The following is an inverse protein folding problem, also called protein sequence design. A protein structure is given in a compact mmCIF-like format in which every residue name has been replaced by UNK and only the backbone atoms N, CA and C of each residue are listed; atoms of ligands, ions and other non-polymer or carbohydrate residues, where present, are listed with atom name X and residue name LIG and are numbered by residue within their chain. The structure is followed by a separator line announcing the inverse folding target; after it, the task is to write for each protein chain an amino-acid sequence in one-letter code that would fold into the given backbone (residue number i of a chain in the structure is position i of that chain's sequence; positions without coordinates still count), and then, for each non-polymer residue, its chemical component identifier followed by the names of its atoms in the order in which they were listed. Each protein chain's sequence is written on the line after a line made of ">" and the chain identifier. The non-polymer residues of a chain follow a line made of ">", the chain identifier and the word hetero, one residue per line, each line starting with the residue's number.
data_IF_825289076760
#
_entry.id   IF_825289076760
#
_cell.length_a   1.000
_cell.length_b   1.000
_cell.length_c   1.000
_cell.angle_alpha   90.00
_cell.angle_beta   90.00
_cell.angle_gamma   90.00
#
_symmetry.space_group_name_H-M   'P 1'
#
loop_
_entity.id
_entity.type
_entity.pdbx_description
1 polymer ?
#
# COMPACT_ATOMS: atom_id res chain seq x y z
N UNK A 1 12.33 44.46 68.15
CA UNK A 1 11.66 44.45 66.97
C UNK A 1 12.27 43.78 66.06
N UNK A 2 12.83 42.69 65.17
CA UNK A 2 13.77 42.32 64.37
C UNK A 2 12.78 42.48 62.62
N UNK A 3 13.59 43.13 62.57
CA UNK A 3 12.61 43.11 60.54
C UNK A 3 13.11 42.06 59.95
N UNK A 4 12.69 41.33 58.94
CA UNK A 4 13.19 40.13 58.31
C UNK A 4 12.53 40.68 56.82
N UNK A 5 13.70 40.30 56.07
CA UNK A 5 13.65 40.74 54.59
C UNK A 5 12.78 39.88 53.79
N UNK A 6 12.03 40.21 53.39
CA UNK A 6 11.62 39.05 51.90
C UNK A 6 12.09 38.93 50.90
N UNK A 7 12.95 38.36 50.31
CA UNK A 7 13.48 37.72 49.33
C UNK A 7 12.59 37.27 48.13
N UNK A 8 11.99 38.34 47.33
CA UNK A 8 11.23 38.26 46.05
C UNK A 8 11.67 36.61 44.86
N UNK A 9 11.60 35.97 45.01
CA UNK A 9 12.67 34.85 43.69
C UNK A 9 11.48 34.81 42.75
N UNK A 10 11.64 35.73 41.31
CA UNK A 10 10.91 36.14 40.46
C UNK A 10 11.58 34.75 39.45
N UNK A 11 10.37 33.82 39.42
CA UNK A 11 10.57 32.38 38.81
C UNK A 11 10.26 33.17 36.94
N UNK A 12 10.83 32.66 36.42
CA UNK A 12 10.91 33.25 34.64
C UNK A 12 10.77 32.05 34.43
N UNK A 13 9.37 31.74 34.17
CA UNK A 13 8.67 30.26 33.39
C UNK A 13 9.69 30.57 32.12
N UNK A 14 10.49 29.63 31.42
CA UNK A 14 10.95 29.51 30.41
C UNK A 14 10.42 28.47 29.59
N UNK A 15 9.05 29.46 29.25
CA UNK A 15 7.81 28.40 27.87
C UNK A 15 8.53 28.16 26.60
N UNK A 16 9.44 28.76 26.36
CA UNK A 16 10.02 28.81 25.21
C UNK A 16 10.55 27.43 24.59
N UNK A 17 10.96 26.61 25.26
CA UNK A 17 11.72 25.34 24.78
C UNK A 17 10.68 24.20 24.22
N UNK A 18 9.70 24.13 25.35
CA UNK A 18 9.02 22.99 24.58
C UNK A 18 8.19 22.95 23.04
N UNK A 19 7.89 24.27 22.35
CA UNK A 19 7.09 24.62 21.50
C UNK A 19 7.97 24.60 20.34
N UNK A 20 9.60 24.80 20.41
CA UNK A 20 10.24 25.12 19.43
C UNK A 20 11.00 23.68 19.40
N UNK A 21 11.13 22.46 20.69
CA UNK A 21 11.19 21.28 20.40
C UNK A 21 10.29 20.40 19.76
N UNK A 22 9.04 20.45 19.78
CA UNK A 22 7.81 20.05 18.97
C UNK A 22 7.49 20.28 17.76
N UNK A 23 7.62 21.74 17.37
CA UNK A 23 8.44 22.37 15.97
C UNK A 23 9.03 21.24 15.19
N UNK A 24 10.73 21.11 15.77
CA UNK A 24 11.29 20.75 14.75
C UNK A 24 11.12 19.16 15.04
N UNK A 25 10.38 18.40 15.74
CA UNK A 25 9.91 17.44 16.01
C UNK A 25 8.87 16.99 14.64
N UNK A 26 8.08 17.81 14.80
CA UNK A 26 7.03 17.76 13.42
C UNK A 26 7.63 18.41 12.00
N UNK A 27 8.66 19.04 12.05
CA UNK A 27 9.21 19.23 10.65
C UNK A 27 10.31 18.45 10.32
N UNK A 28 11.04 17.32 10.80
CA UNK A 28 11.98 16.24 10.79
C UNK A 28 10.98 15.66 10.10
N UNK A 29 9.96 15.12 10.73
CA UNK A 29 8.62 14.00 11.02
C UNK A 29 8.10 14.61 8.90
N UNK A 30 8.09 15.03 8.51
CA UNK A 30 7.25 15.76 7.42
C UNK A 30 8.03 15.67 6.30
N UNK A 31 9.27 15.55 6.17
CA UNK A 31 10.68 15.60 5.31
C UNK A 31 10.86 13.83 5.27
N UNK A 32 10.67 13.16 6.10
CA UNK A 32 11.15 11.72 5.53
C UNK A 32 9.86 10.87 4.69
N UNK A 33 10.17 9.85 4.26
CA UNK A 33 9.76 9.09 3.45
C UNK A 33 8.26 8.58 4.24
N UNK A 34 7.49 8.60 3.30
CA UNK A 34 6.04 7.97 4.03
C UNK A 34 6.10 6.21 3.66
N UNK A 35 6.42 5.30 4.89
CA UNK A 35 5.85 4.33 4.89
C UNK A 35 4.53 3.79 4.46
N UNK A 36 3.69 3.47 3.71
CA UNK A 36 2.93 3.02 3.39
C UNK A 36 2.57 1.32 2.83
N UNK A 37 1.72 0.69 3.55
CA UNK A 37 1.31 -0.50 3.14
C UNK A 37 0.66 -0.44 2.37
N UNK A 38 0.94 -1.02 1.02
CA UNK A 38 -0.41 -1.99 0.12
C UNK A 38 -0.66 -2.99 0.46
N UNK A 39 -1.87 -3.18 0.84
CA UNK A 39 -2.66 -4.37 1.11
C UNK A 39 -3.61 -5.14 -0.49
N UNK A 40 -3.50 -5.73 -0.95
CA UNK A 40 -3.74 -6.02 -2.51
C UNK A 40 -4.13 -7.49 -2.42
N UNK A 41 -5.28 -7.95 -3.30
CA UNK A 41 -5.60 -9.47 -3.58
C UNK A 41 -6.72 -9.84 -3.34
N UNK A 42 -8.03 -11.03 -3.73
CA UNK A 42 -9.24 -10.98 -3.56
C UNK A 42 -9.64 -11.21 -5.18
N UNK A 43 -10.89 -11.74 -5.30
CA UNK A 43 -11.28 -11.49 -6.80
C UNK A 43 -10.97 -10.28 -7.99
N UNK A 44 -11.56 -10.50 -9.33
CA UNK A 44 -11.90 -9.70 -10.18
C UNK A 44 -10.99 -8.42 -10.40
N UNK A 45 -10.07 -8.02 -10.26
CA UNK A 45 -9.37 -7.36 -10.64
C UNK A 45 -7.75 -8.24 -10.42
N UNK A 46 -6.47 -7.41 -11.89
CA UNK A 46 -5.08 -7.63 -12.08
C UNK A 46 -4.50 -7.02 -10.93
N UNK A 47 -5.16 -7.59 -9.86
CA UNK A 47 -3.49 -6.80 -8.38
C UNK A 47 -2.33 -7.24 -8.55
N UNK A 48 -1.88 -8.17 -9.68
CA UNK A 48 -0.61 -7.86 -9.75
C UNK A 48 -0.04 -6.93 -10.73
N UNK A 49 -0.72 -6.29 -11.79
CA UNK A 49 -0.78 -5.03 -12.20
C UNK A 49 -0.82 -3.88 -11.16
N UNK A 50 -1.93 -4.19 -11.14
CA UNK A 50 -2.39 -2.76 -10.37
C UNK A 50 -1.00 -2.41 -9.09
N UNK A 51 -1.04 -3.28 -8.46
CA UNK A 51 0.06 -3.04 -7.47
C UNK A 51 1.37 -2.35 -7.74
N UNK A 52 2.26 -2.43 -9.07
CA UNK A 52 2.88 -2.45 -9.91
C UNK A 52 2.77 -0.58 -9.94
N UNK A 53 1.47 -0.62 -10.62
CA UNK A 53 0.95 1.23 -11.01
C UNK A 53 0.84 1.44 -10.48
N UNK A 54 0.01 1.51 -9.06
CA UNK A 54 -0.34 2.12 -7.58
C UNK A 54 1.13 2.56 -7.11
N UNK A 55 2.26 1.77 -7.20
CA UNK A 55 3.36 2.04 -6.22
C UNK A 55 4.12 3.08 -6.67
N UNK A 56 4.81 2.03 -7.90
CA UNK A 56 5.39 3.47 -9.03
C UNK A 56 5.15 4.30 -9.51
N UNK A 57 3.90 4.37 -9.36
CA UNK A 57 3.05 5.85 -9.84
C UNK A 57 2.99 6.82 -8.56
N UNK A 58 2.53 6.10 -7.75
CA UNK A 58 2.86 7.13 -6.77
C UNK A 58 4.15 7.50 -6.67
N UNK A 59 4.94 6.58 -6.59
CA UNK A 59 6.53 6.94 -5.49
C UNK A 59 7.01 7.87 -6.89
N UNK A 60 6.76 7.92 -8.13
CA UNK A 60 7.07 8.98 -9.45
C UNK A 60 7.00 10.29 -8.86
N UNK A 61 5.60 10.17 -7.77
CA UNK A 61 5.27 11.74 -7.65
C UNK A 61 5.10 12.24 -6.26
N UNK A 62 5.51 11.43 -4.96
CA UNK A 62 6.05 11.44 -4.07
C UNK A 62 6.57 10.88 -3.11
N UNK A 63 7.54 11.02 -2.09
CA UNK A 63 8.63 10.36 -1.53
C UNK A 63 7.83 9.73 -0.63
N UNK A 64 7.93 8.23 -1.00
CA UNK A 64 7.12 6.69 -0.46
C UNK A 64 7.71 5.39 -0.42
N UNK A 65 7.73 4.79 0.73
CA UNK A 65 8.57 3.15 0.79
C UNK A 65 7.49 2.43 1.02
N UNK A 66 7.12 1.60 -0.09
CA UNK A 66 6.17 0.79 -0.12
C UNK A 66 6.16 -0.65 0.74
N UNK A 67 5.44 -1.01 1.60
CA UNK A 67 5.71 -2.67 1.71
C UNK A 67 4.07 -3.01 0.87
N UNK A 68 4.44 -4.31 0.25
CA UNK A 68 3.45 -4.87 -0.54
C UNK A 68 2.69 -6.30 -0.24
N UNK A 69 1.80 -6.47 0.39
CA UNK A 69 0.82 -7.51 1.57
C UNK A 69 0.17 -8.35 -0.04
N UNK A 70 0.42 -8.45 -1.29
CA UNK A 70 -0.16 -9.23 -1.54
C UNK A 70 -0.86 -10.90 -1.62
N UNK A 71 -2.07 -10.87 -0.53
CA UNK A 71 -2.51 -12.09 0.08
C UNK A 71 -3.69 -12.32 -0.25
N UNK A 72 -4.58 -13.80 0.05
CA UNK A 72 -5.67 -14.09 0.09
C UNK A 72 -6.43 -14.58 -1.31
N UNK A 73 -5.49 -14.69 -1.99
CA UNK A 73 -5.58 -15.31 -3.04
C UNK A 73 -6.75 -14.71 -4.48
N UNK A 74 -7.71 -15.12 -4.88
CA UNK A 74 -8.09 -15.37 -5.92
C UNK A 74 -10.08 -15.02 -5.63
N UNK A 75 -9.94 -15.26 -4.06
CA UNK A 75 -11.69 -15.41 -4.05
C UNK A 75 -12.25 -14.28 -2.83
N UNK A 76 -13.89 -14.10 -2.98
CA UNK A 76 -14.02 -12.76 -2.03
C UNK A 76 -13.77 -13.28 -0.86
N UNK A 77 -13.49 -14.49 -0.37
CA UNK A 77 -14.19 -15.13 1.27
C UNK A 77 -12.63 -15.08 2.07
N UNK A 78 -11.47 -15.50 1.17
CA UNK A 78 -10.72 -15.23 2.46
C UNK A 78 -10.12 -14.36 2.93
N UNK A 79 -10.23 -14.42 4.41
CA UNK A 79 -9.01 -13.63 5.36
C UNK A 79 -7.66 -12.97 5.42
N UNK A 80 -7.27 -11.68 5.24
CA UNK A 80 -5.86 -11.61 4.68
C UNK A 80 -5.32 -12.23 6.28
N UNK A 81 -3.90 -13.20 5.93
CA UNK A 81 -3.38 -13.23 7.22
C UNK A 81 -2.88 -12.39 7.90
N UNK A 82 -2.07 -11.32 7.34
CA UNK A 82 -1.41 -9.66 7.84
C UNK A 82 -2.50 -9.41 8.82
N UNK A 83 -4.03 -9.52 8.71
CA UNK A 83 -4.67 -8.89 9.52
C UNK A 83 -5.17 -9.44 10.82
N UNK A 84 -4.48 -11.12 10.72
CA UNK A 84 -5.20 -11.57 12.10
C UNK A 84 -4.03 -11.50 13.12
N UNK A 85 -2.68 -10.53 13.20
CA UNK A 85 -1.83 -10.19 13.58
C UNK A 85 -2.80 -8.63 14.64
N UNK A 86 -2.94 -8.37 16.12
CA UNK A 86 -3.17 -7.46 16.28
C UNK A 86 -2.62 -6.21 15.90
N UNK A 87 -1.18 -6.56 15.80
CA UNK A 87 0.00 -4.93 15.75
C UNK A 87 0.30 -5.13 13.56
N UNK A 88 -0.54 -5.99 13.20
CA UNK A 88 -0.48 -5.73 11.51
C UNK A 88 -0.15 -4.23 11.16
N UNK A 89 -0.30 -3.16 11.55
CA UNK A 89 -0.45 -1.90 11.33
C UNK A 89 1.05 -0.84 11.44
N UNK A 90 1.86 -1.64 12.53
CA UNK A 90 2.75 -1.12 13.22
C UNK A 90 3.68 -0.54 12.51
N UNK A 91 4.15 0.68 11.97
CA UNK A 91 5.47 1.25 11.65
C UNK A 91 5.01 1.54 10.20
N UNK A 92 3.70 1.61 9.91
CA UNK A 92 3.28 2.53 8.44
C UNK A 92 2.64 3.62 9.05
N UNK A 93 2.83 4.74 7.83
CA UNK A 93 2.57 5.24 8.27
C UNK A 93 0.23 6.19 7.22
N UNK A 94 0.84 4.96 6.38
CA UNK A 94 -0.66 5.01 5.30
C UNK A 94 -0.74 3.53 5.46
N UNK A 95 -2.43 3.35 5.22
CA UNK A 95 -2.51 1.61 4.70
C UNK A 95 -3.35 2.13 3.36
N UNK A 96 -2.75 1.35 2.00
CA UNK A 96 -3.92 1.22 0.88
C UNK A 96 -4.56 0.32 0.26
N UNK A 97 -5.40 0.21 0.92
CA UNK A 97 -6.60 -0.77 0.72
C UNK A 97 -6.72 -0.99 -1.14
N UNK A 98 -6.26 -1.71 -1.71
CA UNK A 98 -6.48 -2.72 -2.91
C UNK A 98 -6.74 -4.11 -3.21
N UNK A 99 -7.86 -4.44 -2.43
CA UNK A 99 -8.68 -5.44 -2.12
C UNK A 99 -9.85 -6.07 -2.35
N UNK A 100 -10.22 -7.07 -2.49
CA UNK A 100 -11.62 -7.66 -2.98
C UNK A 100 -11.86 -9.16 -2.08
N UNK A 101 -12.61 -8.81 -0.77
CA UNK A 101 -12.92 -9.73 -0.04
C UNK A 101 -14.48 -9.30 0.49
N UNK A 102 -15.53 -9.24 -0.51
CA UNK A 102 -16.82 -8.79 -0.07
C UNK A 102 -17.58 -10.03 0.93
N UNK A 103 -16.93 -11.20 0.79
CA UNK A 103 -17.70 -12.11 1.34
C UNK A 103 -17.22 -12.87 2.80
N UNK A 104 -16.29 -12.29 3.03
CA UNK A 104 -16.03 -12.31 4.46
C UNK A 104 -16.73 -11.04 5.79
N UNK A 105 -17.69 -12.11 6.42
CA UNK A 105 -18.51 -12.09 7.53
C UNK A 105 -18.20 -11.99 9.01
N UNK A 106 -16.74 -11.74 8.99
CA UNK A 106 -16.40 -11.69 10.47
C UNK A 106 -16.00 -10.57 11.08
N UNK A 107 -17.19 -10.40 12.03
CA UNK A 107 -17.03 -9.17 12.50
C UNK A 107 -15.44 -8.74 13.35
N UNK A 108 -15.07 -9.74 14.19
CA UNK A 108 -14.11 -9.52 15.18
C UNK A 108 -12.89 -9.32 14.21
N UNK A 109 -12.69 -10.38 13.05
CA UNK A 109 -11.68 -9.81 12.23
C UNK A 109 -11.27 -8.23 11.24
N UNK A 110 -12.99 -8.29 10.50
CA UNK A 110 -13.14 -6.47 10.59
C UNK A 110 -12.56 -5.66 11.75
N UNK A 111 -13.28 -5.64 12.37
CA UNK A 111 -12.68 -4.84 13.93
C UNK A 111 -11.65 -4.61 13.87
N UNK A 112 -10.89 -6.02 14.42
CA UNK A 112 -9.38 -5.66 14.33
C UNK A 112 -8.28 -4.94 12.99
N UNK A 113 -9.14 -5.01 11.71
CA UNK A 113 -8.77 -4.01 10.67
C UNK A 113 -8.53 -2.84 10.85
N UNK A 114 -10.15 -2.47 11.14
CA UNK A 114 -10.48 -1.48 11.61
C UNK A 114 -10.13 -0.33 12.77
N UNK A 115 -9.66 -1.26 13.91
CA UNK A 115 -8.91 -0.54 14.94
C UNK A 115 -7.83 0.36 14.73
N UNK A 116 -6.88 0.10 13.88
CA UNK A 116 -5.96 1.34 14.01
C UNK A 116 -6.11 2.51 13.19
N UNK A 117 -7.40 2.66 11.99
CA UNK A 117 -7.99 3.63 11.30
C UNK A 117 -8.90 4.18 12.55
N UNK A 118 -9.20 3.37 13.61
CA UNK A 118 -10.21 4.70 14.20
C UNK A 118 -9.07 5.45 15.38
N UNK A 119 -7.85 4.33 15.64
CA UNK A 119 -6.37 5.18 15.96
C UNK A 119 -6.06 6.12 15.63
N UNK A 120 -6.18 6.82 14.39
CA UNK A 120 -5.62 8.14 13.52
C UNK A 120 -5.16 7.13 12.65
N UNK A 121 -4.48 5.83 12.54
CA UNK A 121 -4.04 5.45 10.83
C UNK A 121 -4.89 6.06 9.91
N UNK A 122 -4.10 6.99 8.83
CA UNK A 122 -4.88 6.82 7.60
C UNK A 122 -4.63 5.92 6.46
N UNK A 123 -6.37 6.47 5.97
CA UNK A 123 -6.13 5.12 5.12
C UNK A 123 -6.52 5.89 3.57
N UNK A 124 -6.12 4.88 2.42
CA UNK A 124 -6.70 4.92 1.25
C UNK A 124 -7.83 3.71 0.50
N UNK A 125 -9.01 3.85 0.17
CA UNK A 125 -9.57 2.82 -0.49
C UNK A 125 -9.71 2.78 -1.88
N UNK A 126 -8.96 2.16 -2.73
CA UNK A 126 -8.85 1.81 -4.51
C UNK A 126 -10.16 0.85 -4.66
N UNK A 127 -11.06 1.06 -5.32
CA UNK A 127 -11.99 0.76 -6.26
C UNK A 127 -12.79 -0.13 -5.02
N UNK A 128 -12.67 -1.85 -5.51
CA UNK A 128 -13.14 -2.76 -5.28
C UNK A 128 -13.23 -2.86 -3.04
N UNK A 129 -12.12 -1.61 -2.49
CA UNK A 129 -12.01 -2.00 -1.33
C UNK A 129 -13.11 -1.65 -0.64
N UNK A 130 -13.94 -0.45 -1.21
CA UNK A 130 -14.90 0.45 -0.77
C UNK A 130 -15.83 -0.52 0.02
N UNK A 131 -16.28 -1.56 -0.88
CA UNK A 131 -17.47 -2.57 -1.06
C UNK A 131 -16.83 -4.34 0.11
N UNK A 132 -15.71 -4.42 0.17
CA UNK A 132 -15.18 -5.32 1.01
C UNK A 132 -15.91 -5.77 2.25
N UNK A 133 -15.73 -6.82 2.82
CA UNK A 133 -16.32 -7.19 4.42
C UNK A 133 -17.55 -6.97 4.97
N UNK A 134 -18.30 -7.38 4.01
CA UNK A 134 -19.86 -7.51 4.16
C UNK A 134 -20.25 -7.82 5.70
N UNK A 135 -19.90 -7.52 6.88
CA UNK A 135 -20.67 -8.49 7.94
C UNK A 135 -21.91 -8.32 8.27
N UNK A 136 -22.60 -7.85 7.59
CA UNK A 136 -24.08 -7.62 7.73
C UNK A 136 -24.78 -6.50 8.91
N UNK A 137 -23.43 -5.85 9.02
CA UNK A 137 -23.44 -4.01 9.89
C UNK A 137 -22.80 -2.97 9.06
N UNK A 138 -22.81 -1.83 9.33
CA UNK A 138 -22.50 -0.74 8.65
C UNK A 138 -21.13 -0.37 8.98
N UNK A 139 -20.20 -1.20 9.54
CA UNK A 139 -18.80 -0.85 10.67
C UNK A 139 -17.83 -0.97 9.19
N UNK A 140 -18.08 -1.64 8.74
CA UNK A 140 -16.92 -1.27 7.06
C UNK A 140 -17.41 -0.11 6.43
N UNK A 141 -18.60 0.28 6.55
CA UNK A 141 -19.03 1.00 5.26
C UNK A 141 -18.87 2.95 6.26
N UNK A 142 -19.15 2.62 7.53
CA UNK A 142 -18.64 3.75 8.33
C UNK A 142 -17.48 4.62 8.12
N UNK A 143 -16.42 3.34 8.15
CA UNK A 143 -14.74 3.21 7.97
C UNK A 143 -15.04 4.27 6.07
N UNK A 144 -15.12 3.35 5.47
CA UNK A 144 -15.36 3.88 4.10
C UNK A 144 -15.99 5.32 3.60
N UNK A 145 -17.16 5.70 4.52
CA UNK A 145 -18.44 6.79 4.06
C UNK A 145 -18.89 6.95 3.21
N UNK A 146 -19.27 5.54 2.72
CA UNK A 146 -20.11 5.50 1.41
C UNK A 146 -20.23 3.82 0.74
N UNK A 147 -21.63 3.48 1.38
CA UNK A 147 -21.86 2.21 0.81
C UNK A 147 -22.74 2.23 -0.34
N UNK A 148 -22.20 0.86 -1.15
CA UNK A 148 -22.54 0.62 -2.09
C UNK A 148 -22.63 -1.49 -2.37
N UNK A 149 -23.84 -1.68 -2.82
CA UNK A 149 -23.80 -2.67 -2.84
C UNK A 149 -23.33 -3.65 -4.41
N UNK A 150 -23.16 -2.58 -5.28
CA UNK A 150 -22.11 -3.20 -6.39
C UNK A 150 -22.26 -2.15 -7.34
N UNK A 151 -22.02 -2.39 -8.87
CA UNK A 151 -21.79 -1.67 -9.85
C UNK A 151 -22.93 -2.17 -11.04
N UNK A 152 -23.26 -1.14 -12.24
CA UNK A 152 -23.55 -1.29 -13.26
C UNK A 152 -22.70 -2.30 -14.19
N UNK A 153 -22.90 -2.38 -15.93
CA UNK A 153 -22.16 -2.71 -16.81
C UNK A 153 -20.91 -1.94 -16.75
N UNK A 154 -19.92 -2.53 -17.40
CA UNK A 154 -18.65 -1.92 -17.47
C UNK A 154 -18.37 -0.98 -18.72
N UNK A 155 -18.67 0.64 -18.60
CA UNK A 155 -18.73 1.38 -19.61
C UNK A 155 -17.66 2.68 -19.69
N UNK A 156 -17.28 3.38 -20.34
CA UNK A 156 -16.73 4.95 -20.09
C UNK A 156 -17.64 5.94 -19.40
N UNK A 157 -17.00 6.36 -18.40
CA UNK A 157 -18.06 7.53 -17.71
C UNK A 157 -17.26 8.86 -17.72
N UNK A 158 -17.73 9.55 -17.31
CA UNK A 158 -17.02 11.01 -16.84
C UNK A 158 -17.81 11.24 -15.38
N UNK A 159 -16.49 11.66 -13.97
CA UNK A 159 -16.40 12.50 -13.63
C UNK A 159 -16.42 13.58 -13.10
N UNK A 160 -17.42 14.04 -12.71
CA UNK A 160 -16.93 15.63 -12.57
C UNK A 160 -16.69 15.97 -11.34
N UNK A 161 -15.72 17.30 -11.23
CA UNK A 161 -14.86 17.29 -10.10
C UNK A 161 -15.97 18.46 -8.90
N UNK A 162 -16.67 17.91 -7.76
CA UNK A 162 -17.58 18.82 -7.18
C UNK A 162 -16.77 19.88 -5.78
N UNK A 163 -15.92 19.35 -6.32
CA UNK A 163 -14.89 20.21 -5.01
C UNK A 163 -13.35 20.95 -6.00
N UNK A 164 -13.50 21.15 -6.92
CA UNK A 164 -12.09 21.75 -7.57
C UNK A 164 -11.07 22.85 -6.59
N UNK A 165 -11.40 23.35 -5.36
CA UNK A 165 -10.64 23.93 -4.45
C UNK A 165 -9.83 22.86 -3.15
N UNK A 166 -10.60 21.61 -3.47
CA UNK A 166 -9.92 21.02 -2.37
C UNK A 166 -8.44 20.33 -3.04
N UNK A 167 -7.69 20.00 -1.89
CA UNK A 167 -6.04 19.69 -2.27
C UNK A 167 -5.92 18.50 -3.47
N UNK A 168 -6.93 17.48 -2.85
CA UNK A 168 -6.89 16.56 -4.05
C UNK A 168 -7.31 16.97 -4.68
N UNK A 169 -7.80 17.39 -5.47
CA UNK A 169 -8.56 17.66 -6.63
C UNK A 169 -7.68 18.68 -7.36
N UNK A 170 -6.68 18.82 -6.99
CA UNK A 170 -5.56 20.19 -7.58
C UNK A 170 -5.38 19.22 -9.08
N UNK A 171 -5.40 20.34 -10.12
CA UNK A 171 -4.97 19.31 -11.60
C UNK A 171 -5.58 18.29 -11.61
N UNK A 172 -6.82 18.00 -11.52
CA UNK A 172 -7.34 17.24 -11.83
C UNK A 172 -8.66 17.41 -12.92
N UNK A 173 -8.95 19.20 -13.05
CA UNK A 173 -9.34 19.78 -14.08
C UNK A 173 -10.92 19.63 -13.73
N UNK A 174 -12.02 20.29 -14.26
CA UNK A 174 -13.71 20.04 -14.31
C UNK A 174 -14.01 19.01 -14.64
N UNK A 175 -13.21 18.13 -15.07
CA UNK A 175 -13.90 16.61 -15.51
C UNK A 175 -12.51 15.48 -15.54
N UNK A 176 -12.84 13.94 -15.59
CA UNK A 176 -12.16 13.18 -15.92
C UNK A 176 -12.91 12.38 -16.73
N UNK A 177 -12.24 11.54 -17.31
CA UNK A 177 -12.71 10.41 -18.44
C UNK A 177 -12.37 9.47 -17.62
N UNK A 178 -13.15 8.34 -17.31
CA UNK A 178 -12.67 6.89 -16.51
C UNK A 178 -12.68 5.81 -18.35
N UNK A 179 -11.62 5.87 -18.98
CA UNK A 179 -11.87 5.14 -20.46
C UNK A 179 -12.67 4.06 -20.34
N UNK A 180 -12.85 3.11 -19.16
CA UNK A 180 -13.13 1.94 -19.09
C UNK A 180 -13.33 2.03 -17.47
N UNK A 181 -14.73 1.78 -17.32
CA UNK A 181 -14.78 1.02 -15.90
C UNK A 181 -15.79 0.22 -15.13
N UNK A 182 -16.37 0.30 -13.54
CA UNK A 182 -17.24 0.19 -13.24
C UNK A 182 -17.65 1.37 -12.32
N UNK A 183 -19.06 1.51 -12.48
CA UNK A 183 -19.76 2.55 -11.94
C UNK A 183 -20.50 1.73 -11.01
N UNK A 184 -19.66 2.25 -9.65
CA UNK A 184 -20.33 1.56 -8.16
C UNK A 184 -21.98 2.59 -7.92
N UNK A 185 -23.04 1.85 -7.47
CA UNK A 185 -24.35 2.41 -7.15
C UNK A 185 -24.34 2.75 -5.82
N UNK A 186 -24.06 3.86 -5.19
CA UNK A 186 -24.06 4.97 -3.68
C UNK A 186 -25.41 4.52 -3.11
N UNK A 187 -25.54 4.10 -2.38
CA UNK A 187 -26.83 3.71 -1.68
C UNK A 187 -26.89 4.54 -0.28
N UNK A 188 -25.74 5.14 0.02
CA UNK A 188 -25.67 5.90 1.68
C UNK A 188 -24.59 6.21 1.31
N UNK A 189 -24.39 7.44 1.48
CA UNK A 189 -23.51 9.17 2.02
C UNK A 189 -23.69 8.93 3.17
N UNK A 190 -22.31 8.90 4.10
CA UNK A 190 -22.22 9.29 5.69
C UNK A 190 -21.82 10.87 5.45
N UNK A 191 -22.40 11.03 6.88
CA UNK A 191 -22.11 12.65 6.91
C UNK A 191 -20.77 13.06 7.89
N UNK A 192 -20.05 12.28 7.55
CA UNK A 192 -18.57 12.27 7.81
C UNK A 192 -18.17 12.17 6.38
N UNK A 193 -18.46 11.91 5.05
CA UNK A 193 -17.87 11.90 4.18
C UNK A 193 -18.57 13.10 3.57
N UNK A 194 -17.05 13.05 3.04
CA UNK A 194 -17.30 15.15 2.21
C UNK A 194 -16.72 14.35 0.29
N UNK A 195 -18.09 14.55 -0.67
CA UNK A 195 -18.14 13.84 -1.67
C UNK A 195 -17.02 15.24 -2.57
N UNK A 196 -16.09 14.36 -3.17
CA UNK A 196 -14.90 15.26 -3.92
C UNK A 196 -15.56 15.25 -5.77
N UNK A 197 -15.53 13.93 -6.23
CA UNK A 197 -16.26 13.69 -7.81
C UNK A 197 -17.54 12.67 -7.45
N UNK A 198 -18.53 13.12 -8.78
CA UNK A 198 -19.23 12.25 -9.18
C UNK A 198 -19.35 12.05 -10.76
N UNK A 199 -20.23 10.54 -10.79
CA UNK A 199 -20.80 10.76 -12.10
C UNK A 199 -21.69 10.17 -12.11
N UNK A 200 -22.95 10.57 -13.53
CA UNK A 200 -23.83 9.96 -13.40
C UNK A 200 -24.58 8.84 -13.92
N UNK A 201 -25.09 7.72 -13.10
CA UNK A 201 -25.52 6.37 -13.49
C UNK A 201 -26.17 6.34 -15.35
N UNK A 202 -25.80 5.38 -16.48
CA UNK A 202 -26.29 5.28 -17.42
C UNK A 202 -27.79 5.34 -16.84
N UNK A 203 -28.63 5.29 -17.97
CA UNK A 203 -30.09 5.09 -17.88
C UNK A 203 -30.76 5.87 -17.17
N UNK A 204 -30.70 6.15 -15.69
CA UNK A 204 -31.52 6.99 -14.94
C UNK A 204 -30.82 8.34 -14.61
N UNK A 205 -30.34 8.25 -15.09
CA UNK A 205 -28.86 9.94 -14.87
C UNK A 205 -28.61 10.00 -13.36
N UNK A 206 -28.96 8.87 -12.52
CA UNK A 206 -29.06 9.43 -10.99
C UNK A 206 -27.31 9.46 -10.72
N UNK A 207 -26.65 10.42 -9.43
CA UNK A 207 -25.47 10.96 -9.19
C UNK A 207 -24.87 9.78 -8.49
N UNK A 208 -23.71 9.54 -8.51
CA UNK A 208 -23.34 8.23 -7.99
C UNK A 208 -21.89 8.66 -7.55
N UNK A 209 -21.04 8.92 -6.16
CA UNK A 209 -20.27 8.91 -5.96
C UNK A 209 -18.58 8.13 -6.31
N UNK A 210 -17.95 9.19 -6.65
CA UNK A 210 -16.38 8.38 -7.25
C UNK A 210 -15.45 8.70 -6.89
N UNK A 211 -14.93 9.88 -5.78
CA UNK A 211 -14.21 10.48 -5.17
C UNK A 211 -14.46 10.88 -4.21
N UNK A 212 -14.36 10.49 -2.80
CA UNK A 212 -14.89 11.11 -1.70
C UNK A 212 -13.45 11.79 -0.82
N UNK A 213 -13.79 12.34 0.08
CA UNK A 213 -12.87 11.54 1.71
C UNK A 213 -14.04 11.38 2.73
N UNK A 214 -13.23 11.00 4.06
CA UNK A 214 -14.40 10.75 4.84
C UNK A 214 -13.21 10.69 6.40
N UNK A 215 -13.87 10.50 7.51
CA UNK A 215 -13.10 10.77 8.87
C UNK A 215 -13.64 9.45 9.94
N UNK A 216 -12.94 8.70 10.28
CA UNK A 216 -13.01 7.79 10.89
C UNK A 216 -12.29 7.85 12.30
N UNK A 217 -13.31 7.98 13.20
CA UNK A 217 -12.57 8.27 14.42
C UNK A 217 -10.97 9.40 14.25
N UNK A 218 -10.48 9.15 14.79
CA UNK A 218 -9.07 10.21 14.13
C UNK A 218 -8.36 10.09 13.40
N UNK A 219 -8.87 9.03 12.22
CA UNK A 219 -8.35 9.03 10.88
C UNK A 219 -8.90 9.25 9.72
N UNK A 220 -8.02 9.42 8.85
CA UNK A 220 -8.56 10.46 7.61
C UNK A 220 -8.43 9.29 6.51
N UNK A 221 -9.61 9.20 5.91
CA UNK A 221 -9.46 8.41 4.86
C UNK A 221 -9.65 8.90 3.23
N UNK A 222 -9.15 8.86 2.25
CA UNK A 222 -9.12 9.02 0.74
C UNK A 222 -10.10 7.49 0.27
N UNK A 223 -11.23 7.96 -0.61
CA UNK A 223 -11.42 6.93 -1.64
C UNK A 223 -12.00 7.30 -2.52
N UNK A 224 -11.78 6.15 -3.62
CA UNK A 224 -12.26 6.61 -4.95
C UNK A 224 -12.92 5.06 -5.19
N UNK A 225 -13.93 5.00 -6.35
CA UNK A 225 -14.12 3.68 -6.95
C UNK A 225 -14.11 3.77 -8.28
N UNK A 226 -13.44 4.43 -8.65
CA UNK A 226 -12.47 4.64 -9.93
C UNK A 226 -11.23 2.97 -10.05
N UNK A 227 -10.60 2.48 -10.35
CA UNK A 227 -9.76 1.25 -10.40
C UNK A 227 -10.10 0.17 -11.01
N UNK A 228 -10.90 -0.01 -11.91
CA UNK A 228 -11.67 -1.35 -12.20
C UNK A 228 -9.82 -1.45 -13.41
N UNK A 229 -10.05 -1.02 -14.61
CA UNK A 229 -8.76 -1.44 -15.46
C UNK A 229 -7.37 -1.01 -14.49
N UNK A 230 -6.46 -1.53 -15.66
CA UNK A 230 -4.91 -1.24 -15.32
C UNK A 230 -5.18 -0.03 -16.30
N UNK A 231 -5.57 0.33 -17.40
CA UNK A 231 -5.63 1.40 -18.25
C UNK A 231 -6.27 2.50 -17.39
N UNK A 232 -6.97 2.60 -16.75
CA UNK A 232 -7.40 3.58 -15.85
C UNK A 232 -6.38 4.27 -15.10
N UNK A 233 -5.94 2.98 -14.09
CA UNK A 233 -5.01 3.18 -12.73
C UNK A 233 -3.73 3.75 -13.42
N UNK A 234 -3.73 3.55 -14.95
CA UNK A 234 -2.31 4.01 -15.34
C UNK A 234 -2.30 5.52 -15.67
N UNK A 235 -3.42 6.07 -15.76
CA UNK A 235 -4.27 7.54 -16.26
C UNK A 235 -3.29 8.60 -15.55
N UNK A 236 -2.64 9.36 -15.69
CA UNK A 236 -1.76 10.43 -14.82
C UNK A 236 -2.57 11.05 -14.03
N UNK A 237 -3.23 11.72 -14.78
CA UNK A 237 -4.35 12.31 -13.38
C UNK A 237 -4.86 11.50 -12.63
N UNK A 238 -5.17 10.03 -12.48
CA UNK A 238 -5.49 9.41 -11.44
C UNK A 238 -4.49 9.24 -10.78
N UNK A 239 -3.42 9.04 -10.98
CA UNK A 239 -2.18 8.98 -10.33
C UNK A 239 -1.75 9.99 -9.06
N UNK A 240 -2.30 11.26 -10.29
CA UNK A 240 -1.94 12.30 -9.19
C UNK A 240 -3.15 12.41 -8.31
N UNK A 241 -4.27 12.61 -8.43
CA UNK A 241 -5.17 12.27 -7.54
C UNK A 241 -4.63 11.65 -6.13
N UNK A 242 -4.67 10.15 -6.65
CA UNK A 242 -4.51 9.12 -5.75
C UNK A 242 -3.42 9.63 -5.01
N UNK A 243 -2.50 10.02 -5.35
CA UNK A 243 -0.50 10.48 -5.03
C UNK A 243 -1.40 12.15 -3.71
N UNK A 244 -2.06 12.98 -4.31
CA UNK A 244 -2.76 14.02 -3.57
C UNK A 244 -3.75 13.38 -2.52
N UNK A 245 -4.35 12.19 -2.71
CA UNK A 245 -5.24 11.49 -1.55
C UNK A 245 -4.53 11.14 -0.62
N UNK A 246 -3.34 10.33 -0.59
CA UNK A 246 -2.14 9.72 0.03
C UNK A 246 -1.73 10.90 0.91
N UNK A 247 -1.03 11.78 -0.20
CA UNK A 247 -0.79 13.34 0.69
C UNK A 247 -0.82 14.28 2.10
N UNK A 248 -2.53 14.06 1.50
CA UNK A 248 -3.80 14.95 2.58
C UNK A 248 -3.86 14.03 3.45
N UNK A 249 -4.20 12.43 3.54
CA UNK A 249 -4.62 11.74 4.40
C UNK A 249 -3.41 11.02 5.38
N UNK A 250 -2.24 11.53 5.25
CA UNK A 250 -0.80 11.83 5.87
C UNK A 250 -0.22 13.27 6.64
N UNK A 251 -1.10 14.18 6.52
CA UNK A 251 -1.05 15.57 6.95
C UNK A 251 0.28 16.36 6.39
N UNK A 252 0.65 15.86 4.78
CA UNK A 252 1.60 16.50 3.86
C UNK A 252 1.05 16.83 3.35
N UNK A 253 1.85 18.52 3.22
CA UNK A 253 1.21 19.22 2.11
C UNK A 253 1.33 18.69 1.05
N UNK A 254 0.33 18.95 0.13
CA UNK A 254 0.08 18.37 -1.42
C UNK A 254 0.37 19.17 -2.46
N UNK A 255 0.97 19.94 -2.59
CA UNK A 255 1.98 20.97 -3.05
C UNK A 255 3.39 20.96 -2.74
N UNK A 256 3.96 21.07 -2.02
CA UNK A 256 5.52 21.01 -1.14
C UNK A 256 5.68 18.96 -1.52
N UNK A 257 4.79 18.40 -1.00
CA UNK A 257 4.84 17.04 -0.95
C UNK A 257 4.69 16.36 -2.66
N UNK A 258 4.62 17.20 -3.41
CA UNK A 258 3.51 16.66 -4.83
C UNK A 258 4.72 16.96 -6.15
N UNK A 259 5.21 16.30 -6.62
CA UNK A 259 6.39 16.73 -7.66
C UNK A 259 5.30 15.61 -8.66
N UNK A 260 5.09 16.72 -9.54
CA UNK A 260 4.55 16.45 -11.31
C UNK A 260 5.32 15.02 -11.94
N UNK A 261 5.36 13.99 -12.35
CA UNK A 261 5.28 13.18 -12.79
C UNK A 261 6.21 13.30 -14.85
N UNK A 262 7.11 12.85 -14.89
CA UNK A 262 7.53 13.22 -16.28
C UNK A 262 6.64 12.25 -17.58
N UNK A 263 6.81 12.45 -18.65
CA UNK A 263 6.73 11.87 -19.84
C UNK A 263 6.95 10.03 -20.08
N UNK A 264 8.22 10.33 -19.63
CA UNK A 264 8.71 9.04 -19.53
C UNK A 264 8.64 8.27 -18.79
N UNK A 265 8.17 8.89 -17.60
CA UNK A 265 7.69 8.00 -16.23
C UNK A 265 6.61 7.39 -16.65
N UNK A 266 5.73 8.63 -17.12
CA UNK A 266 3.98 8.48 -17.15
C UNK A 266 3.66 7.03 -17.88
N UNK A 267 5.05 7.03 -19.42
CA UNK A 267 5.11 5.56 -20.31
C UNK A 267 5.36 4.40 -20.03
N UNK A 268 6.54 4.54 -18.73
CA UNK A 268 7.12 3.25 -18.41
C UNK A 268 6.19 2.87 -17.11
N UNK A 269 4.58 3.66 -16.80
CA UNK A 269 4.14 3.24 -15.87
C UNK A 269 3.37 2.61 -16.62
N UNK A 270 2.59 3.23 -17.83
CA UNK A 270 1.50 2.32 -18.51
C UNK A 270 2.28 1.21 -19.75
N UNK A 271 3.12 0.89 -19.20
CA UNK A 271 4.22 -0.38 -20.15
C UNK A 271 3.86 -1.47 -18.97
N UNK A 272 3.56 -1.12 -17.79
CA UNK A 272 3.22 -2.30 -16.93
C UNK A 272 2.07 -3.06 -17.31
N UNK A 273 1.04 -1.90 -18.09
CA UNK A 273 -0.01 -2.54 -18.45
C UNK A 273 -0.34 -3.96 -19.43
N UNK A 274 0.97 -3.93 -19.67
CA UNK A 274 1.77 -5.68 -20.61
C UNK A 274 2.18 -6.48 -20.31
N UNK A 275 2.65 -5.89 -19.14
CA UNK A 275 3.98 -7.02 -18.67
C UNK A 275 3.67 -7.87 -18.29
N UNK A 276 3.93 -9.01 -19.05
CA UNK A 276 3.90 -10.51 -19.08
C UNK A 276 4.07 -11.20 -17.32
N UNK A 277 3.26 -10.86 -16.59
CA UNK A 277 3.65 -11.71 -15.01
C UNK A 277 3.30 -13.06 -14.92
N UNK A 278 4.41 -14.09 -14.48
CA UNK A 278 3.78 -15.30 -14.57
C UNK A 278 2.62 -15.39 -13.64
N UNK A 279 1.39 -16.26 -14.19
CA UNK A 279 0.40 -16.84 -13.44
C UNK A 279 0.51 -16.10 -12.04
N UNK A 280 -0.28 -15.38 -10.86
CA UNK A 280 -0.24 -16.08 -9.47
C UNK A 280 -0.47 -17.87 -9.71
N UNK A 281 -0.05 -18.38 -8.64
CA UNK A 281 -0.14 -20.09 -8.54
C UNK A 281 -1.46 -19.49 -8.04
N UNK A 282 -2.84 -20.73 -8.55
CA UNK A 282 -3.87 -20.77 -8.14
C UNK A 282 -3.66 -21.58 -7.27
N UNK A 283 -4.42 -20.84 -5.85
CA UNK A 283 -4.46 -21.35 -4.35
C UNK A 283 -5.03 -23.08 -4.76
N UNK A 284 -4.45 -23.88 -4.63
CA UNK A 284 -4.16 -25.23 -4.72
C UNK A 284 -5.36 -25.86 -3.44
N UNK A 285 -6.63 -25.95 -4.16
CA UNK A 285 -7.27 -26.35 -3.22
C UNK A 285 -6.71 -28.18 -3.70
N UNK A 286 -5.88 -29.16 -2.20
CA UNK A 286 -6.03 -30.52 -2.06
C UNK A 286 -4.86 -30.84 -2.78
N UNK A 287 -3.39 -31.43 -2.33
CA UNK A 287 -2.66 -32.37 -2.30
C UNK A 287 -2.15 -32.13 -4.04
N UNK A 288 -1.32 -31.12 -4.71
CA UNK A 288 -0.70 -30.98 -5.72
C UNK A 288 0.91 -31.44 -5.16
N UNK A 289 0.77 -32.73 -5.94
CA UNK A 289 2.71 -32.96 -6.06
C UNK A 289 3.30 -31.56 -6.90
N UNK A 290 4.28 -31.56 -6.12
CA UNK A 290 5.69 -30.70 -6.60
C UNK A 290 5.18 -30.63 -8.28
N UNK A 291 5.13 -29.25 -8.62
CA UNK A 291 5.21 -28.88 -10.33
C UNK A 291 7.36 -28.45 -10.50
N UNK A 292 7.15 -29.37 -11.18
CA UNK A 292 8.59 -29.59 -12.12
C UNK A 292 9.52 -28.19 -11.90
N UNK A 293 10.34 -27.90 -11.04
CA UNK A 293 11.24 -26.85 -10.83
C UNK A 293 11.50 -26.15 -12.41
N UNK A 294 11.37 -24.74 -12.42
CA UNK A 294 11.64 -24.05 -13.80
C UNK A 294 12.56 -23.05 -13.43
N UNK A 295 13.51 -23.46 -14.25
CA UNK A 295 15.29 -22.76 -14.07
C UNK A 295 14.77 -21.08 -14.42
N UNK A 296 15.65 -20.28 -13.59
CA UNK A 296 15.33 -18.58 -13.96
C UNK A 296 16.60 -18.36 -14.51
N UNK A 297 16.23 -17.14 -15.42
CA UNK A 297 17.05 -16.46 -16.74
C UNK A 297 18.28 -16.02 -16.08
N UNK A 298 19.57 -16.75 -16.81
CA UNK A 298 20.95 -15.74 -15.95
C UNK A 298 21.24 -14.28 -16.40
N UNK A 299 20.84 -13.86 -17.25
CA UNK A 299 20.41 -13.02 -18.06
C UNK A 299 20.08 -11.62 -17.60
N UNK A 300 21.12 -10.90 -17.08
CA UNK A 300 20.76 -9.64 -16.02
C UNK A 300 20.29 -9.77 -14.41
N UNK A 301 20.40 -11.28 -14.43
CA UNK A 301 20.12 -11.76 -13.12
C UNK A 301 21.47 -11.47 -11.96
N UNK A 302 22.16 -10.51 -11.53
CA UNK A 302 23.37 -10.35 -10.85
C UNK A 302 23.37 -11.40 -9.73
N UNK A 303 22.39 -11.89 -8.68
CA UNK A 303 22.66 -12.73 -7.98
C UNK A 303 23.29 -13.86 -8.41
N UNK A 304 22.94 -14.59 -9.35
CA UNK A 304 23.26 -16.09 -9.42
C UNK A 304 24.79 -15.87 -10.04
N UNK A 305 25.67 -15.03 -10.15
CA UNK A 305 26.96 -14.97 -10.34
C UNK A 305 28.00 -14.50 -8.98
N UNK A 306 27.44 -14.44 -7.85
CA UNK A 306 27.84 -13.87 -6.56
C UNK A 306 27.83 -14.59 -5.21
N UNK A 307 28.69 -14.44 -4.74
CA UNK A 307 29.39 -15.55 -3.74
C UNK A 307 27.93 -15.30 -2.43
N UNK A 308 27.15 -16.38 -2.53
CA UNK A 308 26.41 -16.29 -1.54
C UNK A 308 26.70 -16.58 -0.27
N UNK A 309 26.37 -16.23 1.18
CA UNK A 309 26.88 -16.41 2.39
C UNK A 309 25.36 -16.75 3.52
N UNK A 310 25.73 -16.84 4.50
CA UNK A 310 24.33 -16.69 5.51
C UNK A 310 24.72 -16.72 6.78
N UNK A 311 24.12 -16.73 7.62
CA UNK A 311 24.22 -16.81 9.24
C UNK A 311 23.92 -18.08 9.57
N UNK A 312 23.13 -18.87 9.23
CA UNK A 312 22.91 -20.49 9.29
C UNK A 312 22.39 -21.18 8.00
N UNK A 313 22.48 -22.37 7.99
CA UNK A 313 21.44 -23.33 7.11
C UNK A 313 21.21 -23.92 7.59
N UNK A 314 19.84 -25.01 6.95
CA UNK A 314 19.20 -26.22 7.48
C UNK A 314 19.87 -27.70 6.72
N UNK A 315 20.46 -27.82 6.80
CA UNK A 315 21.76 -28.92 6.52
C UNK A 315 20.89 -30.48 5.96
N UNK A 316 19.86 -30.33 7.56
CA UNK A 316 19.06 -31.57 7.47
C UNK A 316 18.41 -32.00 6.50
N UNK A 317 17.63 -30.91 5.56
CA UNK A 317 16.82 -30.76 4.69
C UNK A 317 17.64 -30.73 3.42
N UNK A 318 19.23 -30.11 3.11
CA UNK A 318 19.50 -29.98 2.24
C UNK A 318 18.82 -28.18 1.50
N UNK A 319 18.88 -27.70 2.65
CA UNK A 319 18.21 -25.87 2.30
C UNK A 319 19.92 -25.02 2.32
N UNK A 320 20.60 -25.56 1.34
CA UNK A 320 21.51 -24.92 1.50
C UNK A 320 21.90 -23.37 1.14
N UNK A 321 22.75 -22.64 1.74
CA UNK A 321 22.61 -20.77 1.23
C UNK A 321 23.35 -20.88 -0.25
N UNK A 322 23.90 -21.67 -0.96
CA UNK A 322 24.46 -21.96 -1.97
C UNK A 322 22.80 -21.57 -3.30
N UNK A 323 21.74 -22.08 -2.74
CA UNK A 323 20.51 -22.55 -3.54
C UNK A 323 19.34 -21.30 -3.22
N UNK A 324 20.05 -20.01 -3.04
CA UNK A 324 19.69 -19.03 -2.32
C UNK A 324 19.67 -17.80 -3.56
N UNK A 325 20.60 -18.47 -4.51
CA UNK A 325 21.14 -17.95 -5.67
C UNK A 325 21.27 -18.78 -6.86
N UNK A 326 20.92 -19.72 -7.17
CA UNK A 326 21.01 -21.02 -7.83
C UNK A 326 20.55 -20.70 -9.06
N UNK A 327 19.46 -19.81 -9.12
CA UNK A 327 18.81 -19.51 -10.19
C UNK A 327 17.09 -20.95 -10.50
N UNK A 328 17.64 -21.95 -9.44
CA UNK A 328 16.54 -23.38 -9.67
C UNK A 328 15.51 -22.86 -8.40
N UNK A 329 14.15 -22.59 -8.91
CA UNK A 329 12.86 -22.52 -8.15
C UNK A 329 12.70 -23.78 -7.73
N UNK A 330 13.20 -24.82 -7.50
CA UNK A 330 12.91 -26.10 -6.72
C UNK A 330 14.20 -26.27 -5.54
N UNK A 331 14.98 -25.47 -5.73
CA UNK A 331 16.13 -25.51 -4.25
C UNK A 331 15.66 -24.33 -3.57
N UNK A 332 16.51 -24.05 -2.36
CA UNK A 332 16.00 -23.27 -1.86
C UNK A 332 16.91 -23.25 -0.08
N UNK A 333 17.01 -21.80 -0.31
CA UNK A 333 18.25 -21.73 1.07
C UNK A 333 16.80 -21.49 2.36
N UNK A 334 16.78 -22.30 3.45
CA UNK A 334 16.39 -21.65 4.88
C UNK A 334 17.77 -22.13 5.93
N UNK A 335 17.50 -21.06 7.14
CA UNK A 335 18.02 -20.93 7.94
C UNK A 335 18.14 -22.09 9.08
N UNK A 336 18.55 -22.31 9.61
CA UNK A 336 18.30 -23.29 11.23
C UNK A 336 17.66 -23.43 11.72
N UNK A 337 16.46 -22.99 11.23
CA UNK A 337 15.45 -22.66 13.00
C UNK A 337 14.78 -21.47 12.86
N UNK A 338 13.69 -21.12 13.63
CA UNK A 338 13.36 -19.92 12.90
C UNK A 338 13.77 -18.65 13.89
N UNK A 339 14.87 -18.72 14.79
CA UNK A 339 15.30 -17.59 14.95
C UNK A 339 14.94 -16.19 14.51
N UNK A 340 14.77 -14.90 15.30
CA UNK A 340 15.09 -13.69 14.68
C UNK A 340 16.42 -13.33 13.90
N UNK A 341 16.57 -12.69 13.45
CA UNK A 341 17.95 -12.26 13.09
C UNK A 341 18.60 -13.05 12.12
N UNK A 342 18.27 -14.04 11.68
CA UNK A 342 18.86 -15.05 10.65
C UNK A 342 19.12 -14.06 8.96
N UNK A 343 20.30 -14.11 8.54
CA UNK A 343 20.47 -13.58 7.60
C UNK A 343 21.14 -14.08 6.48
N UNK A 344 20.65 -13.84 5.38
CA UNK A 344 21.01 -14.82 4.08
C UNK A 344 21.98 -12.95 3.16
N UNK A 345 23.04 -13.42 2.40
CA UNK A 345 23.77 -12.10 1.32
C UNK A 345 24.44 -12.59 0.31
N UNK A 346 24.53 -11.86 -0.66
CA UNK A 346 24.71 -12.22 -1.86
C UNK A 346 25.95 -10.63 -2.07
N UNK A 347 27.36 -11.64 -2.27
CA UNK A 347 28.31 -10.62 -2.66
C UNK A 347 28.53 -10.41 -4.38
N UNK A 348 28.21 -9.35 -4.91
CA UNK A 348 28.27 -9.12 -5.86
C UNK A 348 29.69 -8.92 -6.86
N UNK A 349 30.53 -9.46 -6.25
CA UNK A 349 32.46 -9.49 -6.23
C UNK A 349 32.69 -7.61 -6.68
N UNK A 350 31.89 -6.44 -7.19
CA UNK A 350 31.95 -5.30 -7.38
C UNK A 350 30.96 -4.38 -6.93
N UNK A 351 30.32 -3.56 -6.97
CA UNK A 351 29.60 -2.31 -6.43
C UNK A 351 28.72 -2.55 -8.23
N UNK A 352 27.48 -2.82 -7.82
CA UNK A 352 26.66 -2.91 -9.24
C UNK A 352 25.64 -2.11 -8.92
N UNK A 353 24.80 -1.61 -9.88
CA UNK A 353 23.76 -1.08 -10.19
C UNK A 353 22.35 -1.88 -10.25
N UNK A 354 22.06 -2.02 -8.90
CA UNK A 354 20.73 -2.85 -8.64
C UNK A 354 19.33 -2.25 -8.85
N UNK A 355 18.79 -2.40 -9.96
CA UNK A 355 17.44 -1.95 -10.52
C UNK A 355 16.47 -2.48 -9.23
N UNK A 356 16.14 -3.69 -9.33
CA UNK A 356 15.15 -4.31 -8.57
C UNK A 356 15.56 -5.59 -7.88
N UNK A 357 15.00 -6.27 -6.63
CA UNK A 357 15.35 -7.32 -5.94
C UNK A 357 13.94 -8.04 -6.19
N UNK A 358 14.42 -9.52 -6.89
CA UNK A 358 13.11 -10.12 -6.08
C UNK A 358 13.09 -11.29 -5.57
N UNK A 359 12.28 -11.70 -4.38
CA UNK A 359 12.68 -12.89 -3.57
C UNK A 359 11.68 -13.92 -3.54
N UNK A 360 12.09 -15.19 -3.88
CA UNK A 360 10.73 -15.83 -4.17
C UNK A 360 10.60 -17.27 -3.14
N UNK A 361 9.52 -16.46 -2.12
CA UNK A 361 9.62 -17.80 -0.66
C UNK A 361 8.86 -18.79 -0.97
N UNK A 362 9.26 -19.77 -0.09
CA UNK A 362 8.95 -21.39 -0.32
C UNK A 362 7.51 -21.59 -0.54
N UNK A 363 6.73 -20.53 0.27
CA UNK A 363 5.49 -21.17 0.63
C UNK A 363 4.72 -19.32 0.29
N UNK A 364 4.25 -19.76 -1.19
CA UNK A 364 3.06 -18.57 -1.05
C UNK A 364 2.09 -18.61 -0.41
N UNK A 365 1.92 -17.45 -0.03
CA UNK A 365 0.85 -16.91 0.91
C UNK A 365 1.16 -16.85 2.79
N UNK A 366 2.45 -17.12 2.82
CA UNK A 366 2.89 -17.69 4.12
C UNK A 366 3.64 -15.57 4.25
N UNK A 367 3.27 -15.25 5.70
CA UNK A 367 3.69 -13.49 5.85
C UNK A 367 5.54 -14.33 6.05
N UNK A 368 6.20 -13.55 5.78
CA UNK A 368 7.73 -13.63 5.78
C UNK A 368 7.79 -12.25 5.80
N UNK A 369 8.71 -12.08 7.56
CA UNK A 369 9.03 -10.41 8.09
C UNK A 369 10.53 -10.41 7.57
N UNK A 370 10.86 -9.63 6.62
CA UNK A 370 12.19 -9.71 6.06
C UNK A 370 12.55 -8.38 5.96
N UNK A 371 13.40 -7.86 5.99
CA UNK A 371 14.64 -6.40 6.03
C UNK A 371 15.41 -6.75 4.58
N UNK A 372 15.80 -5.84 4.00
CA UNK A 372 16.52 -5.94 2.40
C UNK A 372 17.36 -4.61 3.21
N UNK A 373 18.87 -4.87 3.26
CA UNK A 373 20.00 -3.62 2.96
C UNK A 373 20.77 -3.91 1.72
N UNK A 374 21.80 -2.91 1.84
CA UNK A 374 22.40 -2.74 0.63
C UNK A 374 23.43 -2.33 1.18
N UNK A 375 25.10 -2.84 0.32
CA UNK A 375 26.48 -2.51 1.23
C UNK A 375 27.15 -2.32 -0.01
N UNK A 376 28.15 -1.03 -0.25
CA UNK A 376 28.38 -0.82 -1.31
C UNK A 376 30.12 -1.32 -0.82
N UNK A 377 30.49 -1.81 0.69
CA UNK A 377 31.84 -2.27 1.01
C UNK A 377 31.63 -3.76 1.92
N UNK A 378 30.77 -4.19 2.26
CA UNK A 378 30.25 -4.99 2.95
C UNK A 378 30.40 -4.96 4.50
N UNK A 379 30.44 -4.02 4.94
CA UNK A 379 30.79 -3.25 6.39
C UNK A 379 29.51 -2.28 6.69
N UNK A 380 29.54 -1.78 6.34
CA UNK A 380 28.05 -0.26 6.33
C UNK A 380 26.60 -1.16 5.63
N UNK A 381 25.81 -1.18 6.31
CA UNK A 381 24.96 -1.81 5.61
C UNK A 381 23.62 -0.75 5.50
N UNK A 382 22.75 -0.54 4.39
CA UNK A 382 21.79 0.63 4.40
C UNK A 382 19.94 -0.03 4.11
N UNK A 383 19.62 0.02 4.61
CA UNK A 383 17.98 -0.19 4.37
C UNK A 383 17.19 0.29 3.23
#
# INVERSE_FOLDING_TARGET
>A
MKRFPFLLILVMAIAGSAAAQDARKTTGAKNRPIQALLVTGGCCHDYDRQKLILSRGVSARANVVWTIARQGGSTTNAKIPLYQDRDWSKGFDVVVHNECFASVKDKEFVANILRPHREGLPALLIHCAMHCYRTGDDQWFEFVGVQSPGHGPHYSFTVDNMKPAHPIMKGFGPKFVAPKGELYHSIKVFDSATVLGQANRRGDNKPQVCVWTNSYGDGKVFATTIGHYNETMAEPKYLDMVTRGLLWACDRDTEAGFTPSTKETDEAIRSLIAVNLAPAPKAAGGGAKPRAAGKLRKKGNLSMAGKASASSEEKAKNNLTRYGNDGNLGTRWCANGSNPGETWQVDLGEPKHVRSLRIHWEKGGAAYRSQVEASADGKEWKT
#
